data_IF_266322883416
#
_entry.id   IF_266322883416
#
_cell.length_a   1.000
_cell.length_b   1.000
_cell.length_c   1.000
_cell.angle_alpha   90.00
_cell.angle_beta   90.00
_cell.angle_gamma   90.00
#
_symmetry.space_group_name_H-M   'P 1'
#
loop_
_entity.id
_entity.type
_entity.pdbx_description
1 polymer ?
#
# COMPACT_ATOMS: atom_id res chain seq x y z
N UNK A 1 -0.23 -7.00 -17.88
CA UNK A 1 -1.25 -6.24 -17.93
C UNK A 1 -2.56 -7.43 -17.91
N UNK A 2 -2.51 -8.30 -18.12
CA UNK A 2 -3.37 -9.78 -17.85
C UNK A 2 -3.83 -9.70 -16.18
N UNK A 3 -2.56 -9.31 -15.34
CA UNK A 3 -3.24 -9.55 -13.67
C UNK A 3 -3.71 -8.08 -13.35
N UNK A 4 -3.31 -7.04 -14.10
CA UNK A 4 -3.95 -6.29 -13.22
C UNK A 4 -5.56 -5.97 -14.01
N UNK A 5 -6.08 -6.58 -15.17
CA UNK A 5 -7.40 -6.85 -15.79
C UNK A 5 -7.88 -7.47 -14.70
N UNK A 6 -7.25 -8.69 -14.41
CA UNK A 6 -7.91 -9.73 -13.56
C UNK A 6 -8.37 -9.21 -11.94
N UNK A 7 -7.09 -8.50 -11.55
CA UNK A 7 -7.42 -8.20 -9.99
C UNK A 7 -8.63 -6.46 -10.32
N UNK A 8 -9.00 -6.22 -11.15
CA UNK A 8 -9.90 -5.21 -11.65
C UNK A 8 -11.28 -5.64 -11.42
N UNK A 9 -11.46 -6.87 -12.43
CA UNK A 9 -13.04 -7.72 -11.96
C UNK A 9 -13.01 -8.31 -11.32
N UNK A 10 -12.37 -8.77 -10.08
CA UNK A 10 -12.70 -9.35 -8.69
C UNK A 10 -13.18 -8.61 -8.23
N UNK A 11 -12.68 -7.01 -8.21
CA UNK A 11 -13.43 -6.12 -6.71
C UNK A 11 -13.06 -5.95 -5.45
N UNK A 12 -11.47 -7.02 -5.58
CA UNK A 12 -11.11 -7.16 -4.16
C UNK A 12 -10.65 -6.01 -3.70
N UNK A 13 -11.44 -5.60 -2.45
CA UNK A 13 -11.16 -4.19 -1.77
C UNK A 13 -9.63 -4.50 -0.98
N UNK A 14 -8.78 -3.49 -1.81
CA UNK A 14 -7.11 -3.49 -1.47
C UNK A 14 -6.64 -3.43 -2.36
N UNK A 15 -7.32 -3.61 -3.83
CA UNK A 15 -6.69 -3.71 -5.17
C UNK A 15 -6.01 -2.45 -5.83
N UNK A 16 -6.48 -1.16 -5.20
CA UNK A 16 -6.00 0.07 -5.22
C UNK A 16 -4.30 -0.06 -5.00
N UNK A 17 -3.96 -0.83 -3.77
CA UNK A 17 -2.49 -1.04 -3.33
C UNK A 17 -1.69 -2.10 -4.27
N UNK A 18 -2.32 -3.28 -4.60
CA UNK A 18 -1.87 -4.12 -5.74
C UNK A 18 -1.89 -3.43 -6.87
N UNK A 19 -2.68 -2.28 -7.46
CA UNK A 19 -2.76 -1.80 -8.63
C UNK A 19 -1.07 -0.65 -8.73
N UNK A 20 -1.40 0.25 -7.58
CA UNK A 20 -0.38 0.67 -7.12
C UNK A 20 0.87 -0.19 -7.55
N UNK A 21 1.16 -1.12 -6.89
CA UNK A 21 2.17 -1.68 -6.77
C UNK A 21 2.49 -2.17 -7.93
N UNK A 22 1.50 -2.68 -8.78
CA UNK A 22 1.52 -3.18 -10.59
C UNK A 22 2.06 -2.24 -11.15
N UNK A 23 1.48 -1.15 -10.73
CA UNK A 23 1.86 0.19 -11.99
C UNK A 23 3.78 0.57 -11.57
N UNK A 24 4.09 0.36 -10.05
CA UNK A 24 5.53 1.04 -10.00
C UNK A 24 6.63 -0.40 -11.06
N UNK A 25 6.13 -1.60 -10.49
CA UNK A 25 6.46 -2.66 -11.53
C UNK A 25 6.43 -2.55 -12.63
N UNK A 26 5.44 -2.26 -13.31
CA UNK A 26 4.94 -1.61 -14.98
C UNK A 26 6.02 -0.58 -15.00
N UNK A 27 6.35 0.33 -14.65
CA UNK A 27 6.82 1.71 -14.85
C UNK A 27 8.67 1.27 -14.77
N UNK A 28 9.00 0.49 -13.21
CA UNK A 28 10.46 0.04 -13.30
C UNK A 28 10.53 -0.67 -15.30
N UNK A 29 9.46 -1.82 -15.35
CA UNK A 29 10.12 -2.49 -16.63
C UNK A 29 10.17 -1.75 -18.04
N UNK A 30 9.17 -0.52 -17.80
CA UNK A 30 9.00 0.29 -18.82
C UNK A 30 10.45 1.47 -18.87
N UNK A 31 10.96 1.39 -17.57
CA UNK A 31 12.15 2.17 -18.21
C UNK A 31 13.58 1.45 -17.90
N UNK A 32 13.37 0.09 -18.39
CA UNK A 32 14.37 -0.79 -18.70
C UNK A 32 14.65 -0.98 -19.77
N UNK A 33 13.35 -0.36 -21.12
CA UNK A 33 13.75 -0.40 -22.28
C UNK A 33 14.41 0.15 -23.03
N UNK A 34 15.45 0.40 -23.84
CA UNK A 34 16.12 1.27 -24.20
C UNK A 34 14.81 2.00 -25.29
N UNK A 35 14.57 3.00 -24.73
CA UNK A 35 14.21 4.18 -25.56
C UNK A 35 15.40 5.34 -26.46
N UNK A 36 15.76 4.56 -27.36
CA UNK A 36 16.50 5.33 -28.48
C UNK A 36 15.93 7.14 -28.65
N UNK A 37 16.62 7.70 -28.08
CA UNK A 37 16.55 9.24 -28.64
C UNK A 37 18.45 9.48 -28.20
N UNK A 38 18.76 10.13 -29.63
CA UNK A 38 20.09 10.50 -29.23
C UNK A 38 20.26 12.01 -29.39
N UNK A 39 19.84 12.57 -28.02
CA UNK A 39 20.75 14.07 -27.89
C UNK A 39 20.41 14.52 -26.10
N UNK A 40 21.17 14.90 -25.72
CA UNK A 40 21.20 15.15 -24.32
C UNK A 40 21.87 13.64 -23.40
N UNK A 41 22.78 13.12 -23.82
CA UNK A 41 23.09 11.24 -23.19
C UNK A 41 23.25 11.42 -21.49
N UNK A 42 24.58 12.21 -21.30
CA UNK A 42 24.17 12.30 -19.11
C UNK A 42 23.60 13.16 -18.76
N UNK A 43 22.63 13.95 -18.86
CA UNK A 43 21.55 14.67 -17.78
C UNK A 43 20.55 13.83 -18.17
N UNK A 44 20.01 13.27 -19.25
CA UNK A 44 19.14 12.49 -19.49
C UNK A 44 19.40 10.91 -18.76
N UNK A 45 20.58 10.29 -18.71
CA UNK A 45 21.02 9.34 -18.42
C UNK A 45 20.99 9.34 -16.48
N UNK A 46 21.46 10.29 -16.51
CA UNK A 46 21.40 10.46 -14.60
C UNK A 46 20.23 10.71 -14.04
N UNK A 47 19.38 11.68 -14.92
CA UNK A 47 18.18 11.46 -14.49
C UNK A 47 17.02 10.56 -14.83
N UNK A 48 17.28 9.58 -15.32
CA UNK A 48 17.13 8.01 -15.66
C UNK A 48 17.30 7.15 -14.91
N UNK A 49 18.82 7.30 -14.49
CA UNK A 49 19.27 6.45 -13.18
C UNK A 49 18.34 6.61 -11.75
N UNK A 50 18.52 7.85 -11.36
CA UNK A 50 17.76 8.50 -9.88
C UNK A 50 16.39 7.92 -10.06
N UNK A 51 15.70 7.98 -11.05
CA UNK A 51 14.39 7.69 -11.39
C UNK A 51 14.08 6.35 -10.79
N UNK A 52 14.97 5.47 -11.51
CA UNK A 52 15.25 3.94 -11.91
C UNK A 52 15.29 3.31 -10.15
N UNK A 53 16.03 4.11 -9.47
CA UNK A 53 16.45 3.64 -8.12
C UNK A 53 15.41 3.85 -7.06
N UNK A 54 14.82 5.12 -7.81
CA UNK A 54 13.54 5.80 -6.55
C UNK A 54 12.52 4.87 -6.52
N UNK A 55 11.81 4.23 -8.10
CA UNK A 55 11.27 3.23 -8.15
C UNK A 55 11.43 1.95 -7.33
N UNK A 56 12.41 1.37 -7.18
CA UNK A 56 13.44 0.57 -6.81
C UNK A 56 12.90 0.40 -5.59
N UNK A 57 13.24 1.54 -4.56
CA UNK A 57 13.52 1.83 -2.95
C UNK A 57 11.51 1.97 -3.12
N UNK A 58 10.82 2.79 -3.65
CA UNK A 58 9.28 2.75 -3.33
C UNK A 58 9.09 0.92 -3.34
N UNK A 59 9.17 0.09 -4.58
CA UNK A 59 8.89 -0.88 -4.41
C UNK A 59 9.28 -1.97 -3.40
N UNK A 60 10.48 -1.99 -2.71
CA UNK A 60 11.30 -2.28 -1.83
C UNK A 60 10.19 -2.21 -0.44
N UNK A 61 10.32 -0.85 -0.36
CA UNK A 61 8.82 -0.52 0.78
C UNK A 61 7.70 -0.71 0.54
N UNK A 62 7.21 -0.61 -0.69
CA UNK A 62 5.98 -1.48 -0.27
C UNK A 62 5.42 -2.96 -0.51
N UNK A 63 6.58 -3.98 -0.77
CA UNK A 63 7.09 -5.14 -0.45
C UNK A 63 7.11 -5.60 1.04
N UNK A 64 7.63 -4.68 1.89
CA UNK A 64 8.09 -4.41 2.73
C UNK A 64 6.76 -4.47 3.74
N UNK A 65 5.82 -3.21 3.68
CA UNK A 65 4.91 -3.36 4.24
C UNK A 65 3.52 -4.26 3.88
N UNK A 66 3.69 -4.68 2.59
CA UNK A 66 2.38 -5.69 2.54
C UNK A 66 3.03 -7.40 3.18
N UNK A 67 4.49 -7.68 3.15
CA UNK A 67 4.87 -8.98 4.00
C UNK A 67 4.92 -8.58 5.47
N UNK A 68 4.69 -7.32 6.17
CA UNK A 68 4.53 -7.13 7.51
C UNK A 68 3.34 -6.32 8.10
N UNK A 69 2.77 -5.68 7.06
CA UNK A 69 1.56 -5.05 7.96
C UNK A 69 0.72 -5.60 8.96
N UNK A 70 0.80 -7.30 9.24
CA UNK A 70 0.10 -7.78 10.00
C UNK A 70 1.24 -7.45 11.90
N UNK A 71 2.08 -6.99 11.70
CA UNK A 71 3.21 -6.57 12.76
C UNK A 71 3.04 -4.94 13.76
N UNK A 72 3.54 -5.21 14.39
CA UNK A 72 3.62 -3.35 14.72
C UNK A 72 5.20 -2.80 13.66
N UNK A 73 4.94 -2.67 13.22
CA UNK A 73 6.21 -1.96 12.17
C UNK A 73 6.08 -0.25 12.17
N UNK A 74 6.98 0.21 12.43
CA UNK A 74 7.49 1.82 12.50
C UNK A 74 8.35 2.22 11.80
N UNK A 75 8.07 3.43 11.51
CA UNK A 75 9.56 4.00 10.57
C UNK A 75 10.87 3.94 10.48
N UNK A 76 11.30 3.62 11.88
CA UNK A 76 12.49 2.87 11.68
C UNK A 76 12.90 1.64 11.28
N UNK A 77 12.00 0.51 10.86
CA UNK A 77 11.73 -1.02 10.94
C UNK A 77 12.30 -0.86 9.59
N UNK A 78 11.38 0.32 8.44
CA UNK A 78 11.23 0.09 7.14
C UNK A 78 12.84 1.08 6.77
N UNK A 79 12.66 2.06 7.42
CA UNK A 79 13.94 2.87 6.90
C UNK A 79 15.22 2.12 7.56
N UNK A 80 15.58 0.92 8.17
CA UNK A 80 16.76 0.45 7.94
C UNK A 80 16.84 -0.64 7.23
N UNK A 81 15.64 -1.38 6.54
CA UNK A 81 15.13 -1.94 5.67
C UNK A 81 15.95 -1.73 4.33
N UNK A 82 15.52 -0.35 4.10
CA UNK A 82 15.90 0.51 2.95
C UNK A 82 17.44 1.06 2.91
N UNK A 83 17.78 1.19 4.41
CA UNK A 83 19.19 1.50 4.09
C UNK A 83 18.95 3.14 4.28
N UNK A 84 17.97 3.58 5.01
CA UNK A 84 18.01 4.97 4.98
C UNK A 84 17.56 5.78 6.65
N UNK A 85 17.74 6.80 6.40
CA UNK A 85 17.60 7.35 7.88
C UNK A 85 15.82 7.94 8.10
N UNK A 86 15.69 7.81 9.44
CA UNK A 86 14.10 7.61 9.50
C UNK A 86 13.78 9.05 9.05
N UNK A 87 14.62 10.23 9.13
CA UNK A 87 13.75 11.48 8.92
C UNK A 87 13.95 11.43 7.16
N UNK A 88 15.06 10.83 6.78
CA UNK A 88 15.49 10.81 5.26
C UNK A 88 13.68 10.02 4.83
N UNK A 89 13.41 9.04 5.14
CA UNK A 89 12.81 7.83 4.86
C UNK A 89 11.36 8.44 4.78
N UNK A 90 10.71 9.50 6.10
CA UNK A 90 9.68 9.72 6.17
C UNK A 90 8.99 11.16 4.86
N UNK A 91 10.51 11.92 4.12
CA UNK A 91 10.80 13.12 3.33
C UNK A 91 10.41 12.12 2.22
N UNK A 92 10.92 10.91 1.74
CA UNK A 92 11.21 10.59 0.47
C UNK A 92 9.43 9.54 0.36
N UNK A 93 9.21 9.28 1.63
CA UNK A 93 8.11 8.46 1.60
C UNK A 93 6.95 9.12 1.13
N UNK A 94 6.55 10.42 1.97
CA UNK A 94 5.76 11.17 1.57
C UNK A 94 6.03 12.25 0.68
N UNK A 95 6.96 12.25 -0.04
CA UNK A 95 7.12 13.14 -1.54
C UNK A 95 6.84 11.80 -2.45
N UNK A 96 6.95 10.61 -2.52
CA UNK A 96 7.17 9.73 -3.48
C UNK A 96 5.13 8.90 -3.53
N UNK A 97 4.64 8.97 -2.45
CA UNK A 97 3.60 8.07 -2.14
C UNK A 97 2.01 9.50 -1.81
N UNK A 98 2.46 10.60 -1.41
CA UNK A 98 1.82 11.66 -1.28
C UNK A 98 1.36 11.56 -0.03
N UNK A 99 1.28 11.12 0.75
CA UNK A 99 0.83 10.65 2.38
C UNK A 99 1.76 9.97 3.16
N UNK A 100 1.48 10.61 4.76
CA UNK A 100 2.51 9.63 5.62
C UNK A 100 2.74 8.19 6.01
N UNK A 101 3.35 7.14 6.01
CA UNK A 101 3.99 6.31 6.31
C UNK A 101 2.64 5.50 6.91
N UNK A 102 2.33 6.45 8.13
CA UNK A 102 1.43 6.19 9.36
C UNK A 102 0.10 5.65 8.46
N UNK A 103 0.26 6.59 7.89
CA UNK A 103 -1.31 7.06 7.01
C UNK A 103 -1.60 5.81 6.19
N UNK A 104 -0.42 5.78 5.26
CA UNK A 104 -0.65 4.65 4.05
C UNK A 104 -0.90 3.06 4.93
N UNK A 105 0.12 2.61 6.22
CA UNK A 105 -0.17 2.05 6.78
C UNK A 105 -1.47 1.63 7.54
N UNK A 106 -2.14 2.72 7.63
CA UNK A 106 -3.21 3.05 8.37
C UNK A 106 -4.55 2.25 7.34
N UNK A 107 -4.42 3.24 6.41
CA UNK A 107 -4.91 2.56 5.06
C UNK A 107 -5.56 1.14 4.54
N UNK A 108 -3.66 0.97 4.26
CA UNK A 108 -3.60 -0.34 3.84
C UNK A 108 -4.69 -1.40 5.13
N UNK A 109 -4.36 -1.19 5.77
CA UNK A 109 -4.93 -2.35 7.39
C UNK A 109 -6.32 -2.43 7.14
N UNK A 110 -7.24 -1.00 6.60
CA UNK A 110 -8.35 -0.66 6.86
C UNK A 110 -9.21 -1.29 5.25
N UNK A 111 -7.92 -1.03 4.53
CA UNK A 111 -8.43 -1.89 3.11
C UNK A 111 -8.77 -3.46 3.43
N UNK A 112 -7.48 -3.87 4.00
CA UNK A 112 -7.38 -4.92 4.20
C UNK A 112 -8.93 -5.51 5.52
N UNK A 113 -9.22 -4.73 5.91
CA UNK A 113 -10.24 -5.01 7.05
C UNK A 113 -11.84 -4.87 6.42
N UNK A 114 -12.14 -3.89 5.33
CA UNK A 114 -12.77 -3.63 4.51
C UNK A 114 -13.19 -4.93 3.38
N UNK A 115 -12.28 -5.48 3.34
CA UNK A 115 -12.21 -7.33 2.37
C UNK A 115 -12.44 -7.79 3.31
N UNK A 116 -12.34 -8.32 4.55
CA UNK A 116 -12.78 -9.11 5.01
C UNK A 116 -13.81 -9.39 5.99
N UNK A 117 -14.58 -7.98 6.18
CA UNK A 117 -15.78 -7.76 6.35
C UNK A 117 -17.21 -7.78 5.04
N UNK A 118 -16.54 -7.63 3.78
CA UNK A 118 -17.37 -8.06 3.00
C UNK A 118 -17.41 -9.26 2.63
N UNK A 119 -16.63 -10.38 2.84
CA UNK A 119 -16.48 -11.67 2.43
C UNK A 119 -16.67 -12.73 3.11
N UNK A 120 -16.76 -11.91 4.14
CA UNK A 120 -16.79 -13.26 5.81
C UNK A 120 -17.32 -12.87 6.91
N UNK A 121 -18.15 -13.62 7.69
CA UNK A 121 -18.99 -13.35 8.57
C UNK A 121 -18.16 -13.96 10.17
N UNK A 122 -17.04 -12.66 10.30
CA UNK A 122 -16.10 -13.91 11.42
C UNK A 122 -16.34 -12.73 12.42
N UNK A 123 -15.66 -13.31 13.78
CA UNK A 123 -15.76 -12.02 14.89
C UNK A 123 -14.84 -10.83 14.57
N UNK A 124 -15.62 -9.66 14.90
CA UNK A 124 -14.89 -7.98 14.95
C UNK A 124 -13.27 -8.31 15.41
N UNK A 125 -12.59 -9.15 16.38
CA UNK A 125 -11.46 -8.92 17.12
C UNK A 125 -10.94 -9.62 16.33
N UNK A 126 -11.58 -10.83 15.63
CA UNK A 126 -10.64 -11.65 13.95
C UNK A 126 -10.48 -10.74 13.06
N UNK A 127 -11.34 -9.69 12.68
CA UNK A 127 -11.32 -9.25 11.21
C UNK A 127 -10.03 -7.98 11.75
N UNK A 128 -10.24 -7.23 13.27
CA UNK A 128 -9.09 -6.50 13.68
C UNK A 128 -7.64 -7.35 13.49
N UNK A 129 -7.61 -8.59 13.77
CA UNK A 129 -5.79 -9.15 14.38
C UNK A 129 -5.79 -9.43 13.21
N UNK A 130 -6.34 -9.99 11.64
CA UNK A 130 -6.09 -10.58 10.44
C UNK A 130 -6.28 -9.06 9.35
N UNK A 131 -6.24 -7.87 9.98
CA UNK A 131 -6.11 -6.58 9.21
C UNK A 131 -5.13 -5.70 10.07
N UNK A 132 -4.07 -6.19 10.99
CA UNK A 132 -2.83 -6.02 11.29
C UNK A 132 -3.00 -5.24 12.47
N UNK A 133 -4.36 -4.80 13.37
CA UNK A 133 -4.72 -3.81 14.39
C UNK A 133 -4.39 -4.68 15.64
N UNK A 134 -3.68 -4.13 16.34
CA UNK A 134 -3.11 -4.80 17.74
C UNK A 134 -4.40 -5.15 19.10
N UNK A 135 -5.59 -3.99 18.64
CA UNK A 135 -6.29 -3.85 19.47
C UNK A 135 -7.89 -3.70 18.60
N UNK A 136 -9.00 -4.03 19.20
CA UNK A 136 -10.19 -3.90 18.41
C UNK A 136 -10.91 -2.48 18.67
N UNK A 137 -9.90 -2.14 19.80
CA UNK A 137 -10.75 -0.68 20.23
C UNK A 137 -9.87 0.15 19.24
N UNK A 138 -9.02 0.10 18.61
CA UNK A 138 -7.65 1.07 17.72
C UNK A 138 -8.40 0.60 16.73
N UNK A 139 -8.47 -0.43 16.17
CA UNK A 139 -9.51 -1.07 14.73
C UNK A 139 -10.79 -0.08 14.31
N UNK A 140 -11.49 -0.30 15.56
CA UNK A 140 -12.97 0.44 15.30
C UNK A 140 -12.96 1.95 15.06
N UNK A 141 -11.73 2.75 16.22
CA UNK A 141 -11.69 4.15 16.16
C UNK A 141 -11.00 4.74 14.58
N UNK A 142 -9.85 3.61 14.06
CA UNK A 142 -9.62 3.92 12.74
C UNK A 142 -10.17 3.81 11.81
N UNK A 143 -10.90 2.48 11.92
CA UNK A 143 -12.06 2.28 10.83
C UNK A 143 -13.22 3.20 10.59
N UNK A 144 -13.94 3.48 11.98
CA UNK A 144 -15.00 4.78 11.81
C UNK A 144 -14.24 6.10 11.41
N UNK A 145 -13.06 6.43 11.97
CA UNK A 145 -12.05 7.98 11.44
C UNK A 145 -12.33 7.80 9.76
N UNK A 146 -11.41 6.65 8.75
CA UNK A 146 -11.23 6.84 7.89
C UNK A 146 -12.99 6.16 6.42
N UNK A 147 -13.79 5.87 7.20
CA UNK A 147 -15.01 4.84 6.90
C UNK A 147 -15.97 5.37 6.86
N UNK A 148 -15.87 6.49 7.88
CA UNK A 148 -17.21 7.37 8.20
C UNK A 148 -18.64 6.74 9.08
N UNK A 149 -17.81 5.38 9.11
CA UNK A 149 -19.42 4.45 9.96
C UNK A 149 -18.54 3.15 10.87
N UNK A 150 -19.09 2.65 11.26
CA UNK A 150 -18.64 1.49 12.39
C UNK A 150 -18.41 -0.13 11.39
N UNK A 151 -17.31 -0.55 11.80
CA UNK A 151 -16.90 -1.85 11.31
C UNK A 151 -18.31 -2.66 11.37
N UNK A 152 -19.22 -3.24 12.16
CA UNK A 152 -20.35 -3.93 12.32
C UNK A 152 -21.15 -3.09 11.17
N UNK A 153 -21.53 -1.88 11.22
CA UNK A 153 -22.63 -1.52 10.57
C UNK A 153 -22.16 -1.51 8.85
N UNK A 154 -20.71 -1.29 8.76
CA UNK A 154 -20.80 -1.60 7.39
C UNK A 154 -20.41 -2.98 6.54
N UNK A 155 -20.32 -3.91 7.39
CA UNK A 155 -20.54 -5.53 7.45
C UNK A 155 -22.18 -5.58 7.63
N UNK A 156 -23.10 -5.33 8.00
CA UNK A 156 -24.13 -5.02 8.07
C UNK A 156 -25.41 -4.80 6.69
N UNK A 157 -24.46 -3.10 6.26
CA UNK A 157 -24.84 -2.87 4.99
C UNK A 157 -24.98 -3.61 3.81
N UNK A 158 -23.53 -4.44 3.61
CA UNK A 158 -22.92 -5.40 2.77
C UNK A 158 -24.14 -6.16 2.84
N UNK A 159 -23.96 -7.05 3.64
CA UNK A 159 -24.78 -8.55 3.58
C UNK A 159 -26.17 -7.96 4.35
N UNK A 160 -27.25 -6.74 4.13
CA UNK A 160 -28.38 -6.46 4.05
C UNK A 160 -29.17 -6.24 2.35
N UNK A 161 -27.92 -6.32 1.60
CA UNK A 161 -28.27 -6.63 0.28
C UNK A 161 -28.11 -7.52 -0.43
N UNK A 162 -27.97 -8.59 0.13
CA UNK A 162 -28.66 -9.70 -0.47
C UNK A 162 -29.86 -10.79 0.12
#
# INVERSE_FOLDING_TARGET
>A
MLSIYHENQKQREGYQYSILSSLYKLANLLYQLPLKNKKTEKAALDSTLKNRETLFQIDTILDYIESNYLHAITIQDVADHVGFSPSYFSRFFKKNIGMSFTSYLAEYRIHRAKYILGTELVPMAEVAARSGFSSVKTFHHVFKSMVGTSPMKFQKNIFSFH
#
